data_IF_489302109044
#
_entry.id   IF_489302109044
#
_cell.length_a   1.000
_cell.length_b   1.000
_cell.length_c   1.000
_cell.angle_alpha   90.00
_cell.angle_beta   90.00
_cell.angle_gamma   90.00
#
_symmetry.space_group_name_H-M   'P 1'
#
loop_
_entity.id
_entity.type
_entity.pdbx_description
1 polymer ?
#
# COMPACT_ATOMS: atom_id res chain seq x y z
N UNK A 1 46.91 4.82 20.77
CA UNK A 1 47.54 3.51 19.92
C UNK A 1 46.68 2.37 20.80
N UNK A 2 45.39 1.81 20.02
CA UNK A 2 44.42 0.78 20.75
C UNK A 2 44.49 -0.16 19.59
N UNK A 3 45.25 -1.53 19.90
CA UNK A 3 45.05 -2.46 19.23
C UNK A 3 43.84 -3.06 18.98
N UNK A 4 43.09 -2.95 17.77
CA UNK A 4 41.94 -4.21 17.80
C UNK A 4 42.16 -5.40 17.61
N UNK A 5 41.54 -6.21 18.39
CA UNK A 5 41.63 -7.75 18.52
C UNK A 5 41.25 -8.30 17.10
N UNK A 6 41.93 -9.05 17.00
CA UNK A 6 41.88 -10.11 15.72
C UNK A 6 40.81 -11.16 16.48
N UNK A 7 39.32 -11.89 16.15
CA UNK A 7 39.15 -13.34 16.07
C UNK A 7 36.88 -12.69 16.47
N UNK A 8 36.94 -12.51 15.02
CA UNK A 8 35.50 -12.91 14.85
C UNK A 8 34.96 -13.63 13.81
N UNK A 9 35.63 -15.19 14.29
CA UNK A 9 35.14 -16.28 13.31
C UNK A 9 33.86 -16.52 13.10
N UNK A 10 33.11 -15.82 12.01
CA UNK A 10 31.97 -16.53 11.37
C UNK A 10 32.39 -18.19 11.35
N UNK A 11 32.22 -18.81 12.50
CA UNK A 11 31.48 -20.30 12.17
C UNK A 11 29.96 -20.40 11.52
N UNK A 12 30.32 -20.69 9.64
CA UNK A 12 29.06 -21.04 9.14
C UNK A 12 28.81 -22.26 9.22
N UNK A 13 27.54 -22.80 10.21
CA UNK A 13 26.65 -24.06 10.69
C UNK A 13 25.56 -23.78 9.50
N UNK A 14 26.25 -24.71 8.95
CA UNK A 14 25.36 -26.03 7.59
C UNK A 14 24.11 -26.44 8.49
N UNK A 15 23.46 -25.91 8.92
CA UNK A 15 21.97 -26.30 9.58
C UNK A 15 20.95 -26.05 8.24
N UNK A 16 20.11 -27.21 8.09
CA UNK A 16 18.85 -26.89 7.12
C UNK A 16 18.00 -25.81 7.61
N UNK A 17 17.93 -25.22 7.32
CA UNK A 17 16.67 -23.65 7.46
C UNK A 17 17.38 -22.39 8.22
N UNK A 18 16.77 -21.32 7.03
CA UNK A 18 17.21 -20.01 7.31
C UNK A 18 18.51 -19.43 7.62
N UNK A 19 19.08 -18.61 6.59
CA UNK A 19 19.82 -17.49 6.73
C UNK A 19 19.42 -15.96 7.25
N UNK A 20 20.10 -15.88 8.70
CA UNK A 20 19.45 -14.74 9.36
C UNK A 20 21.02 -13.82 8.82
N UNK A 21 20.70 -12.83 8.01
CA UNK A 21 21.48 -11.99 7.53
C UNK A 21 21.34 -10.80 9.01
N UNK A 22 22.16 -10.08 9.56
CA UNK A 22 21.71 -9.09 10.37
C UNK A 22 22.72 -8.19 9.58
N UNK A 23 22.04 -7.65 8.87
CA UNK A 23 22.99 -5.84 9.04
C UNK A 23 22.59 -5.01 9.73
N UNK A 24 23.19 -5.04 10.89
CA UNK A 24 23.13 -3.62 12.10
C UNK A 24 23.63 -2.54 11.61
N UNK A 25 22.74 -1.56 10.90
CA UNK A 25 22.91 -0.36 10.46
C UNK A 25 22.21 0.33 11.69
N UNK A 26 22.98 0.85 12.54
CA UNK A 26 23.18 1.57 13.96
C UNK A 26 22.85 3.14 13.36
N UNK A 27 21.61 3.78 13.19
CA UNK A 27 21.18 4.91 12.78
C UNK A 27 20.15 4.95 13.55
N UNK A 28 20.20 5.54 14.97
CA UNK A 28 18.84 5.56 15.72
C UNK A 28 18.18 3.96 15.96
N UNK A 29 17.58 4.05 17.07
CA UNK A 29 17.16 3.19 17.82
C UNK A 29 15.84 1.95 17.07
N UNK A 30 16.12 2.01 16.19
CA UNK A 30 15.56 1.09 14.88
C UNK A 30 15.96 0.10 14.73
N UNK A 31 15.93 -1.22 15.24
CA UNK A 31 17.40 -2.69 14.19
C UNK A 31 15.57 -3.28 13.30
N UNK A 32 16.38 -3.03 12.22
CA UNK A 32 16.09 -3.44 10.75
C UNK A 32 16.68 -4.96 11.02
N UNK A 33 15.34 -6.33 10.81
CA UNK A 33 15.66 -6.97 10.65
C UNK A 33 14.73 -8.21 9.42
N UNK A 34 16.43 -8.52 8.40
CA UNK A 34 15.58 -8.50 7.35
C UNK A 34 16.00 -9.85 7.54
N UNK A 35 14.54 -10.37 6.92
CA UNK A 35 14.47 -12.28 7.12
C UNK A 35 14.38 -12.66 5.82
N UNK A 36 14.91 -13.76 4.62
CA UNK A 36 14.47 -13.81 4.08
C UNK A 36 14.10 -15.57 4.16
N UNK A 37 12.63 -15.51 4.35
CA UNK A 37 11.98 -16.56 4.13
C UNK A 37 11.23 -17.03 2.69
N UNK A 38 12.02 -17.91 2.14
CA UNK A 38 11.41 -18.44 0.93
C UNK A 38 11.63 -19.99 0.77
N UNK A 39 10.88 -20.68 0.43
CA UNK A 39 11.32 -22.47 -0.32
C UNK A 39 12.15 -22.51 -0.66
N UNK A 40 13.14 -21.57 -0.89
CA UNK A 40 14.58 -21.78 -1.30
C UNK A 40 15.58 -22.51 -0.86
N UNK A 41 15.60 -23.84 -0.66
CA UNK A 41 16.97 -24.22 0.18
C UNK A 41 18.17 -24.19 -0.89
N UNK A 42 19.17 -24.69 -0.36
CA UNK A 42 20.09 -24.58 -0.95
C UNK A 42 20.06 -25.28 -2.28
N UNK A 43 19.29 -26.04 -2.33
CA UNK A 43 19.31 -26.33 -3.47
C UNK A 43 18.97 -25.99 -5.27
N UNK A 44 18.00 -24.99 -4.58
CA UNK A 44 17.99 -24.22 -6.06
C UNK A 44 18.95 -23.10 -6.26
N UNK A 45 19.38 -22.76 -5.72
CA UNK A 45 20.95 -21.61 -5.73
C UNK A 45 21.97 -22.62 -6.56
N UNK A 46 22.04 -24.04 -6.22
CA UNK A 46 23.16 -25.04 -6.63
C UNK A 46 22.81 -24.98 -8.07
N UNK A 47 21.59 -25.06 -8.57
CA UNK A 47 21.13 -25.58 -10.08
C UNK A 47 21.27 -24.29 -10.58
N UNK A 48 21.19 -23.12 -10.39
CA UNK A 48 21.19 -21.56 -10.98
C UNK A 48 22.76 -21.47 -11.33
N UNK A 49 23.61 -21.88 -10.57
CA UNK A 49 25.39 -21.56 -10.10
C UNK A 49 25.39 -22.71 -11.25
N UNK A 50 25.03 -24.12 -11.49
CA UNK A 50 25.80 -24.80 -12.86
C UNK A 50 25.31 -25.56 -13.81
N UNK A 51 24.83 -24.30 -14.79
CA UNK A 51 23.80 -24.60 -15.56
C UNK A 51 24.35 -25.16 -16.40
N UNK A 52 23.86 -26.35 -16.82
CA UNK A 52 24.27 -26.74 -18.38
C UNK A 52 23.76 -26.26 -19.82
N UNK A 53 24.62 -25.60 -20.45
CA UNK A 53 24.48 -25.10 -21.18
C UNK A 53 23.71 -26.28 -22.59
N UNK A 54 22.32 -25.42 -22.25
CA UNK A 54 21.50 -25.74 -23.84
C UNK A 54 21.47 -24.76 -24.58
N UNK A 55 22.18 -24.31 -25.61
CA UNK A 55 22.20 -24.25 -26.66
C UNK A 55 20.70 -23.81 -27.04
N UNK A 56 20.08 -22.60 -26.88
CA UNK A 56 19.12 -22.12 -27.24
C UNK A 56 19.03 -21.24 -28.84
N UNK A 57 18.46 -21.76 -29.98
CA UNK A 57 18.13 -21.65 -31.46
C UNK A 57 17.72 -19.90 -31.05
N UNK A 58 18.34 -18.94 -31.58
CA UNK A 58 17.91 -17.75 -31.68
C UNK A 58 16.71 -18.05 -32.98
N UNK A 59 15.60 -17.75 -32.70
CA UNK A 59 14.06 -17.41 -33.50
C UNK A 59 13.90 -16.34 -32.84
N UNK A 60 13.44 -15.15 -33.92
CA UNK A 60 13.38 -13.75 -33.38
C UNK A 60 11.30 -13.94 -33.34
N UNK A 61 10.72 -13.83 -31.93
CA UNK A 61 9.50 -13.37 -32.08
C UNK A 61 9.27 -12.78 -30.89
N UNK A 62 9.47 -11.63 -31.31
CA UNK A 62 8.96 -10.27 -30.11
C UNK A 62 7.41 -10.58 -29.68
N UNK A 63 6.91 -11.77 -28.24
CA UNK A 63 5.90 -11.19 -27.62
C UNK A 63 6.58 -11.96 -25.92
N UNK A 64 6.72 -11.29 -24.81
CA UNK A 64 6.25 -11.96 -24.21
C UNK A 64 7.44 -12.77 -23.18
N UNK A 65 8.29 -11.92 -22.23
CA UNK A 65 9.62 -12.79 -21.57
C UNK A 65 8.63 -13.66 -21.18
N UNK A 66 9.92 -14.58 -20.68
CA UNK A 66 9.41 -16.17 -20.11
C UNK A 66 9.52 -16.54 -18.90
N UNK A 67 8.11 -15.81 -17.92
CA UNK A 67 8.12 -15.73 -16.34
C UNK A 67 7.59 -16.47 -15.79
N UNK A 68 7.45 -17.44 -14.68
CA UNK A 68 7.10 -17.99 -13.60
C UNK A 68 5.46 -17.84 -13.80
N UNK A 69 5.00 -19.03 -14.13
CA UNK A 69 3.90 -19.58 -13.91
C UNK A 69 2.85 -18.81 -12.63
N UNK A 70 3.39 -18.75 -11.38
CA UNK A 70 2.74 -18.46 -10.37
C UNK A 70 3.76 -17.51 -9.71
N UNK A 71 3.37 -16.53 -8.78
CA UNK A 71 3.97 -15.52 -8.27
C UNK A 71 5.20 -16.23 -6.92
N UNK A 72 5.80 -15.24 -7.00
CA UNK A 72 7.10 -16.33 -6.09
C UNK A 72 7.75 -14.66 -5.16
N UNK A 73 7.93 -14.79 -3.86
CA UNK A 73 8.22 -14.09 -2.71
C UNK A 73 9.65 -13.65 -3.46
N UNK A 74 9.72 -12.36 -3.91
CA UNK A 74 10.92 -11.76 -4.15
C UNK A 74 11.77 -11.39 -2.92
N UNK A 75 11.10 -10.56 -1.80
CA UNK A 75 11.83 -9.54 -0.44
C UNK A 75 10.92 -9.84 0.71
N UNK A 76 11.67 -10.18 1.70
CA UNK A 76 10.96 -9.50 3.08
C UNK A 76 11.16 -8.89 4.34
N UNK A 77 11.11 -7.78 4.39
CA UNK A 77 11.56 -7.31 5.64
C UNK A 77 10.82 -7.04 6.59
N UNK A 78 10.98 -7.06 8.10
CA UNK A 78 10.41 -7.17 9.20
C UNK A 78 10.66 -5.58 10.07
N UNK A 79 9.54 -5.05 10.59
CA UNK A 79 10.10 -4.09 11.61
C UNK A 79 9.53 -4.60 12.83
N UNK A 80 9.65 -3.80 14.18
CA UNK A 80 9.20 -4.01 15.65
C UNK A 80 8.04 -2.97 15.34
N UNK A 81 6.72 -3.53 15.60
CA UNK A 81 5.31 -2.85 15.90
C UNK A 81 4.93 -1.50 16.32
N UNK A 82 6.15 -1.25 17.13
CA UNK A 82 6.39 0.11 18.50
C UNK A 82 7.57 1.29 17.91
N UNK A 83 8.07 1.09 16.51
CA UNK A 83 8.85 1.62 15.82
C UNK A 83 8.25 2.74 14.75
N UNK A 84 7.04 2.69 14.56
CA UNK A 84 6.41 3.93 13.56
C UNK A 84 4.63 3.96 14.22
N UNK A 85 4.08 5.03 13.73
CA UNK A 85 2.79 5.21 14.06
C UNK A 85 2.20 5.26 12.90
N UNK A 86 2.94 6.09 11.78
CA UNK A 86 2.36 6.42 10.72
C UNK A 86 2.74 5.42 8.89
N UNK A 87 2.12 5.70 8.07
CA UNK A 87 2.60 5.11 6.61
C UNK A 87 2.73 6.27 6.01
N UNK A 88 3.83 5.99 5.26
CA UNK A 88 3.88 7.03 4.01
C UNK A 88 3.95 5.87 2.61
N UNK A 89 3.35 5.99 1.79
CA UNK A 89 2.88 5.01 0.46
C UNK A 89 2.95 5.97 -1.01
N UNK A 90 4.14 5.62 -1.24
CA UNK A 90 4.13 5.71 -2.84
C UNK A 90 4.14 4.50 -4.15
N UNK A 91 3.40 4.67 -4.74
CA UNK A 91 2.90 3.37 -5.06
C UNK A 91 3.08 3.52 -6.90
N UNK A 92 4.07 3.72 -7.42
CA UNK A 92 3.61 4.49 -8.77
C UNK A 92 3.03 3.39 -9.55
N UNK A 93 3.43 2.12 -9.20
CA UNK A 93 2.43 0.61 -10.10
C UNK A 93 2.97 -0.53 -10.10
N UNK A 94 2.00 -1.45 -9.95
CA UNK A 94 1.62 -2.57 -9.42
C UNK A 94 0.43 -2.40 -8.14
N UNK A 95 0.50 -3.58 -7.25
CA UNK A 95 -0.15 -3.59 -6.12
C UNK A 95 0.50 -3.52 -4.88
N UNK A 96 -0.37 -2.92 -4.26
CA UNK A 96 -0.03 -2.63 -2.56
C UNK A 96 -1.22 -2.69 -1.79
N UNK A 97 -1.19 -4.12 -0.65
CA UNK A 97 -2.17 -4.61 -0.18
C UNK A 97 -1.86 -4.46 1.47
N UNK A 98 -2.93 -3.57 2.08
CA UNK A 98 -1.96 -3.30 3.72
C UNK A 98 -3.51 -4.28 4.48
N UNK A 99 -3.01 -5.15 5.73
CA UNK A 99 -3.83 -5.78 5.78
C UNK A 99 -3.85 -6.11 7.42
N UNK A 100 -4.53 -6.29 8.41
CA UNK A 100 -4.44 -6.48 9.30
C UNK A 100 -4.21 -8.03 9.68
N UNK A 101 -3.30 -8.30 10.50
CA UNK A 101 -3.05 -9.28 11.45
C UNK A 101 -3.22 -9.67 12.76
N UNK A 102 -3.33 -10.93 13.48
CA UNK A 102 -3.69 -11.11 14.81
C UNK A 102 -2.91 -10.41 15.85
N UNK A 103 -1.38 -10.70 15.61
CA UNK A 103 -0.02 -10.53 16.36
C UNK A 103 1.01 -10.59 15.55
N UNK A 104 2.50 -10.52 16.05
CA UNK A 104 3.68 -10.53 15.17
C UNK A 104 4.21 -9.11 15.33
N UNK A 105 5.60 -8.92 14.39
CA UNK A 105 6.25 -8.08 13.98
C UNK A 105 5.35 -7.38 12.41
N UNK A 106 5.32 -6.40 12.28
CA UNK A 106 5.28 -5.60 11.09
C UNK A 106 5.78 -6.40 10.17
N UNK A 107 5.54 -6.81 8.76
CA UNK A 107 5.98 -7.10 7.58
C UNK A 107 5.68 -6.78 6.38
N UNK A 108 6.81 -6.30 6.03
CA UNK A 108 6.29 -6.10 4.29
C UNK A 108 6.77 -6.68 3.15
N UNK A 109 6.18 -7.77 2.85
CA UNK A 109 6.31 -8.84 1.66
C UNK A 109 6.15 -8.21 -0.21
N UNK A 110 7.53 -8.05 -0.72
CA UNK A 110 7.06 -8.32 -1.98
C UNK A 110 7.05 -9.65 -2.61
N UNK A 111 6.28 -9.71 -3.36
CA UNK A 111 5.67 -10.90 -4.56
C UNK A 111 5.59 -10.65 -5.60
N UNK A 112 6.16 -11.33 -6.97
CA UNK A 112 5.75 -11.00 -7.95
C UNK A 112 6.18 -12.21 -8.95
N UNK A 113 5.98 -12.18 -10.28
CA UNK A 113 6.62 -13.57 -11.09
C UNK A 113 7.73 -13.15 -11.73
N UNK A 114 8.56 -14.14 -11.71
CA UNK A 114 10.49 -13.51 -12.47
C UNK A 114 10.48 -14.29 -13.57
N UNK A 115 11.46 -13.45 -14.27
CA UNK A 115 11.35 -14.25 -15.09
C UNK A 115 12.57 -15.35 -15.67
N UNK A 116 11.89 -16.64 -16.68
CA UNK A 116 12.92 -17.45 -16.41
C UNK A 116 14.69 -17.42 -16.75
N UNK A 117 15.07 -18.72 -15.97
CA UNK A 117 16.31 -17.81 -15.46
C UNK A 117 17.15 -17.03 -15.16
N UNK A 118 16.18 -15.94 -14.41
CA UNK A 118 16.57 -15.09 -13.58
C UNK A 118 16.38 -15.55 -11.72
N UNK A 119 17.61 -15.56 -10.81
CA UNK A 119 17.38 -15.87 -9.58
C UNK A 119 16.89 -14.03 -8.77
N UNK A 120 15.40 -15.27 -8.18
CA UNK A 120 14.43 -13.68 -7.63
C UNK A 120 15.26 -13.07 -6.51
N UNK A 121 16.58 -13.71 -6.30
CA UNK A 121 17.86 -13.33 -5.19
C UNK A 121 17.92 -12.10 -5.52
N UNK A 122 18.60 -11.32 -6.57
CA UNK A 122 19.44 -10.33 -7.15
C UNK A 122 18.78 -9.50 -7.81
N UNK A 123 18.01 -8.19 -6.76
CA UNK A 123 18.18 -7.10 -7.46
C UNK A 123 16.30 -6.90 -8.12
N UNK A 124 15.61 -8.12 -7.57
CA UNK A 124 14.44 -7.66 -8.17
C UNK A 124 13.64 -7.39 -7.41
N UNK A 125 13.76 -6.38 -6.19
CA UNK A 125 13.30 -5.61 -5.37
C UNK A 125 13.09 -4.10 -5.80
N UNK A 126 11.87 -4.12 -6.22
CA UNK A 126 11.54 -2.58 -6.85
C UNK A 126 10.59 -1.47 -5.33
N UNK A 127 10.89 -2.59 -4.23
CA UNK A 127 10.07 -1.67 -3.19
C UNK A 127 10.97 -1.17 -2.12
N UNK A 128 11.13 -0.20 -0.99
CA UNK A 128 12.12 0.17 -0.12
C UNK A 128 11.26 0.37 0.87
N UNK A 129 11.79 -0.59 1.97
CA UNK A 129 10.46 0.10 3.26
C UNK A 129 11.40 0.26 4.04
N UNK A 130 11.50 1.63 4.63
CA UNK A 130 12.45 2.02 5.61
C UNK A 130 11.73 3.06 7.10
N UNK A 131 12.04 2.83 7.79
CA UNK A 131 11.18 3.77 9.02
C UNK A 131 12.30 4.81 9.26
N UNK A 132 11.65 6.51 8.98
CA UNK A 132 12.15 7.65 9.44
C UNK A 132 11.44 8.20 10.59
N UNK A 133 11.85 8.16 10.94
CA UNK A 133 11.29 8.43 12.53
C UNK A 133 10.40 8.35 13.20
N UNK A 134 9.00 8.76 13.32
CA UNK A 134 7.46 7.74 13.29
C UNK A 134 7.18 7.01 11.95
N UNK A 135 7.44 7.29 11.08
CA UNK A 135 6.81 6.83 9.91
C UNK A 135 7.19 5.75 9.60
N UNK A 136 6.49 4.78 8.52
CA UNK A 136 6.77 3.44 7.95
C UNK A 136 6.92 4.13 6.51
N UNK A 137 7.92 4.26 5.82
CA UNK A 137 7.88 4.59 4.19
C UNK A 137 8.24 3.62 3.62
N UNK A 138 7.49 3.52 2.22
CA UNK A 138 7.61 2.02 1.41
C UNK A 138 7.18 2.83 -0.09
N UNK A 139 8.01 2.95 -0.39
CA UNK A 139 8.05 3.40 -2.08
C UNK A 139 9.13 2.43 -3.10
N UNK A 140 8.48 3.06 -4.01
CA UNK A 140 9.21 2.32 -5.66
C UNK A 140 11.14 2.71 -5.62
N UNK A 141 11.77 1.70 -5.82
CA UNK A 141 12.73 2.54 -6.04
C UNK A 141 13.07 2.52 -7.38
N UNK A 142 13.68 3.06 -8.30
CA UNK A 142 14.57 3.58 -9.36
C UNK A 142 15.24 2.41 -10.55
N UNK A 143 14.55 1.58 -10.01
CA UNK A 143 15.34 0.42 -10.87
C UNK A 143 13.88 -0.42 -12.02
N UNK A 144 14.57 0.14 -13.04
CA UNK A 144 13.34 -0.80 -14.39
C UNK A 144 13.94 -1.80 -14.45
N UNK A 145 13.44 -2.80 -13.69
CA UNK A 145 13.85 -4.18 -13.78
C UNK A 145 13.15 -5.02 -14.18
N UNK A 146 13.42 -5.85 -15.80
CA UNK A 146 12.03 -6.57 -16.15
C UNK A 146 12.38 -7.81 -16.27
N UNK A 147 13.01 -8.11 -14.74
CA UNK A 147 13.03 -9.35 -14.42
C UNK A 147 12.39 -9.93 -13.92
N UNK A 148 11.09 -9.05 -12.98
CA UNK A 148 9.98 -9.87 -12.52
C UNK A 148 8.74 -8.69 -13.04
N UNK A 149 7.38 -9.04 -12.90
CA UNK A 149 6.29 -8.94 -13.35
C UNK A 149 4.97 -8.72 -12.26
N UNK A 150 4.32 -8.21 -12.59
CA UNK A 150 2.91 -9.24 -11.36
C UNK A 150 2.98 -8.23 -10.20
N UNK A 151 3.63 -7.16 -9.92
CA UNK A 151 4.57 -7.25 -8.11
C UNK A 151 3.02 -6.86 -7.61
N UNK A 152 3.25 -7.38 -6.46
CA UNK A 152 2.42 -7.31 -5.05
C UNK A 152 3.66 -6.43 -3.72
N UNK A 153 3.33 -6.01 -3.41
CA UNK A 153 3.56 -5.79 -2.10
C UNK A 153 2.35 -5.37 -0.83
N UNK A 154 2.46 -6.59 0.57
CA UNK A 154 1.82 -7.12 1.19
C UNK A 154 2.71 -6.38 2.45
N UNK A 155 1.99 -5.53 3.18
CA UNK A 155 1.94 -5.17 4.44
C UNK A 155 0.98 -5.52 5.76
N UNK A 156 1.47 -6.80 6.38
CA UNK A 156 0.80 -7.31 7.46
C UNK A 156 1.56 -6.18 8.85
N UNK A 157 0.19 -5.55 9.23
CA UNK A 157 0.92 -4.73 10.59
C UNK A 157 -0.07 -5.89 11.74
N UNK A 158 0.37 -5.85 12.78
CA UNK A 158 -0.46 -6.47 14.17
C UNK A 158 -1.29 -5.63 14.29
N UNK A 159 -2.71 -6.23 15.13
CA UNK A 159 -4.12 -5.95 15.81
C UNK A 159 -3.27 -4.25 16.28
N UNK A 160 -2.74 -4.94 17.37
CA UNK A 160 -2.70 -3.31 18.40
C UNK A 160 -1.94 -1.93 17.37
N UNK A 161 -1.06 -2.49 16.23
CA UNK A 161 -0.95 -1.40 15.38
C UNK A 161 -1.67 -0.95 14.22
N UNK A 162 -2.71 -1.71 14.06
CA UNK A 162 -3.58 -1.32 12.75
C UNK A 162 -5.06 -1.25 13.58
N UNK A 163 -5.17 -1.11 14.43
CA UNK A 163 -6.25 -0.43 15.27
C UNK A 163 -5.77 1.30 16.15
N UNK A 164 -4.90 1.78 15.58
CA UNK A 164 -3.93 2.88 16.42
C UNK A 164 -3.31 3.66 15.68
N UNK A 165 -3.01 3.29 14.34
CA UNK A 165 -2.35 4.45 13.47
C UNK A 165 -2.65 5.42 13.42
N UNK A 166 -1.38 6.29 13.74
CA UNK A 166 -1.73 8.14 13.62
C UNK A 166 -2.13 8.63 12.19
N UNK A 167 -1.07 8.45 11.31
CA UNK A 167 -1.63 9.13 9.84
C UNK A 167 -1.07 7.88 8.91
N UNK A 168 -1.83 7.88 7.70
CA UNK A 168 -1.77 7.06 6.44
C UNK A 168 -1.61 8.51 5.51
N UNK A 169 -0.34 8.09 4.49
CA UNK A 169 -0.44 9.03 3.38
C UNK A 169 -0.26 8.13 1.83
N UNK A 170 -0.90 8.18 1.24
CA UNK A 170 -0.59 7.06 0.27
C UNK A 170 -0.69 8.04 -1.43
N UNK A 171 0.13 8.15 -1.81
CA UNK A 171 0.51 8.31 -3.21
C UNK A 171 0.37 7.48 -4.39
N UNK A 172 -1.02 7.28 -5.06
CA UNK A 172 -1.14 6.61 -5.67
C UNK A 172 -0.58 6.81 -7.64
N UNK A 173 0.26 6.68 -8.28
CA UNK A 173 0.03 6.92 -9.51
C UNK A 173 -0.61 5.93 -10.65
N UNK A 174 -0.31 4.77 -11.13
CA UNK A 174 -1.12 3.92 -11.89
C UNK A 174 -0.96 2.49 -11.63
N UNK A 175 -1.04 2.30 -9.97
CA UNK A 175 -0.63 1.62 -9.28
C UNK A 175 -2.25 0.73 -8.33
N UNK A 176 -2.64 -0.10 -7.64
CA UNK A 176 -3.90 -0.45 -6.90
C UNK A 176 -3.28 -0.60 -5.32
N UNK A 177 -4.45 -0.24 -4.30
CA UNK A 177 -4.01 -0.25 -3.56
C UNK A 177 -4.86 -0.47 -2.48
N UNK A 178 -5.22 -1.62 -1.90
CA UNK A 178 -5.99 -1.90 -0.76
C UNK A 178 -5.60 -2.22 0.27
N UNK A 179 -6.58 -1.70 1.43
CA UNK A 179 -6.21 -1.51 3.08
C UNK A 179 -7.68 -1.84 3.47
N UNK A 180 -7.17 -2.80 4.35
CA UNK A 180 -8.42 -3.61 5.18
C UNK A 180 -7.90 -3.74 6.45
N UNK A 181 -9.26 -3.32 7.66
CA UNK A 181 -9.31 -3.81 8.31
C UNK A 181 -8.17 -2.54 9.41
N UNK A 182 -8.01 -1.72 9.42
CA UNK A 182 -6.95 -0.75 9.70
C UNK A 182 -7.99 0.73 10.59
N UNK A 183 -7.91 1.36 11.11
CA UNK A 183 -7.61 2.21 12.26
C UNK A 183 -6.82 3.65 12.31
N UNK A 184 -6.65 4.87 12.01
CA UNK A 184 -5.88 5.56 11.92
C UNK A 184 -7.22 7.07 12.07
N UNK A 185 -5.98 7.79 12.53
CA UNK A 185 -6.74 9.48 12.87
C UNK A 185 -7.01 10.01 11.50
N UNK A 186 -5.79 10.40 11.03
CA UNK A 186 -5.88 11.05 9.53
C UNK A 186 -5.79 10.09 8.09
N UNK A 187 -6.41 10.29 7.25
CA UNK A 187 -6.08 9.57 6.17
C UNK A 187 -5.89 10.35 4.80
N UNK A 188 -4.56 11.01 3.97
CA UNK A 188 -4.47 11.47 2.82
C UNK A 188 -3.99 10.87 1.62
N UNK A 189 -4.82 10.68 0.65
CA UNK A 189 -4.69 10.07 -0.73
C UNK A 189 -4.55 11.02 -2.43
N UNK A 190 -3.64 10.85 -2.67
CA UNK A 190 -3.41 11.43 -4.08
C UNK A 190 -3.55 10.23 -4.55
N UNK A 191 -4.31 10.20 -6.48
CA UNK A 191 -4.68 9.32 -6.73
C UNK A 191 -4.63 9.77 -8.36
N UNK A 192 -3.70 9.56 -9.29
CA UNK A 192 -3.68 9.47 -10.54
C UNK A 192 -4.40 8.72 -11.24
N UNK A 193 -4.37 7.50 -11.47
CA UNK A 193 -5.47 6.14 -12.45
C UNK A 193 -5.24 5.35 -11.63
N UNK A 194 -4.45 4.72 -11.19
CA UNK A 194 -5.28 3.83 -9.86
C UNK A 194 -6.30 3.50 -9.49
N UNK A 195 -6.72 1.91 -8.49
CA UNK A 195 -8.03 1.97 -8.17
C UNK A 195 -7.05 2.02 -6.19
N UNK A 196 -8.19 2.38 -5.92
CA UNK A 196 -8.06 2.60 -3.97
C UNK A 196 -9.40 1.95 -3.17
N UNK A 197 -9.36 0.81 -3.13
CA UNK A 197 -10.19 0.29 -1.90
C UNK A 197 -9.41 0.27 -0.30
N UNK A 198 -10.45 1.40 0.50
CA UNK A 198 -10.35 1.82 1.88
C UNK A 198 -11.19 1.00 2.40
N UNK A 199 -11.30 -0.71 3.40
CA UNK A 199 -12.21 -0.31 4.60
C UNK A 199 -11.63 -0.51 6.09
N UNK A 200 -12.41 0.40 6.39
CA UNK A 200 -11.73 0.64 8.06
C UNK A 200 -12.30 1.69 8.50
N UNK A 201 -11.93 2.77 9.38
CA UNK A 201 -12.05 3.69 10.53
C UNK A 201 -10.98 4.94 10.37
N UNK A 202 -11.29 5.83 10.01
CA UNK A 202 -10.66 7.17 9.86
C UNK A 202 -11.05 8.13 11.31
N UNK A 203 -10.73 8.49 11.79
CA UNK A 203 -11.29 9.27 13.22
C UNK A 203 -11.45 10.68 13.08
N UNK A 204 -10.42 11.09 12.28
CA UNK A 204 -10.09 12.78 12.32
C UNK A 204 -10.19 13.33 10.92
N UNK A 205 -9.55 13.43 10.14
CA UNK A 205 -9.96 13.81 8.98
C UNK A 205 -9.30 13.12 7.70
N UNK A 206 -10.31 13.00 6.73
CA UNK A 206 -10.01 12.04 5.35
C UNK A 206 -9.88 13.24 4.69
N UNK A 207 -8.77 12.94 3.90
CA UNK A 207 -8.17 13.73 2.45
C UNK A 207 -7.92 13.11 1.35
N UNK A 208 -8.94 12.85 0.13
CA UNK A 208 -8.88 12.41 -1.48
C UNK A 208 -8.88 13.43 -2.61
N UNK A 209 -7.70 13.64 -3.37
CA UNK A 209 -7.55 13.96 -4.36
C UNK A 209 -7.45 12.81 -5.30
N UNK A 210 -8.47 12.56 -6.22
CA UNK A 210 -8.91 11.61 -7.21
C UNK A 210 -8.55 12.36 -8.94
N UNK A 211 -7.66 11.83 -9.45
CA UNK A 211 -7.62 12.04 -10.96
C UNK A 211 -8.60 11.24 -11.72
N UNK A 212 -7.93 10.36 -12.29
CA UNK A 212 -9.27 9.43 -13.32
C UNK A 212 -8.92 7.94 -12.71
N UNK A 213 -8.87 7.69 -11.52
CA UNK A 213 -8.69 5.92 -11.10
C UNK A 213 -10.32 6.13 -10.28
N UNK A 214 -10.34 5.06 -9.87
CA UNK A 214 -11.96 4.52 -9.00
C UNK A 214 -11.83 4.49 -7.34
N UNK A 215 -12.34 4.76 -6.74
CA UNK A 215 -12.10 4.67 -5.01
C UNK A 215 -13.26 4.54 -4.49
N UNK A 216 -12.99 3.16 -3.50
CA UNK A 216 -13.97 2.89 -2.83
C UNK A 216 -13.85 2.96 -0.97
N UNK A 217 -14.08 3.90 -0.54
CA UNK A 217 -14.17 4.10 0.93
C UNK A 217 -15.20 3.45 1.80
N UNK A 218 -15.11 2.32 2.28
CA UNK A 218 -16.09 1.72 3.27
C UNK A 218 -16.28 1.86 4.65
N UNK A 219 -16.06 3.18 5.22
CA UNK A 219 -15.86 3.74 6.22
C UNK A 219 -16.52 3.21 7.53
N UNK A 220 -16.12 2.32 8.89
CA UNK A 220 -16.71 1.71 9.43
C UNK A 220 -16.94 3.33 10.79
N UNK A 221 -16.12 4.30 10.52
CA UNK A 221 -16.60 5.78 11.52
C UNK A 221 -15.91 6.47 10.73
N UNK A 222 -16.82 7.38 10.20
CA UNK A 222 -17.08 8.17 9.75
C UNK A 222 -15.71 9.19 10.09
N UNK A 223 -14.68 9.95 9.71
CA UNK A 223 -14.32 11.57 10.08
C UNK A 223 -15.05 12.61 11.19
N UNK A 224 -14.76 12.79 12.42
CA UNK A 224 -15.35 13.58 13.49
C UNK A 224 -14.81 14.72 12.97
N UNK A 225 -13.49 15.17 11.95
CA UNK A 225 -13.34 17.01 11.83
C UNK A 225 -13.89 17.13 10.21
N UNK A 226 -13.10 16.18 9.53
CA UNK A 226 -13.11 17.02 8.49
C UNK A 226 -13.18 15.59 7.22
N UNK A 227 -14.06 15.81 6.01
CA UNK A 227 -13.87 14.94 5.04
C UNK A 227 -13.70 15.89 3.86
N UNK A 228 -12.59 15.83 2.59
CA UNK A 228 -12.53 16.29 1.94
C UNK A 228 -12.15 15.66 0.86
N UNK A 229 -13.19 15.37 0.01
CA UNK A 229 -13.04 14.55 -1.52
C UNK A 229 -13.07 15.12 -2.96
N UNK A 230 -12.22 15.52 -3.72
CA UNK A 230 -12.22 16.17 -5.22
C UNK A 230 -11.89 14.54 -5.95
N UNK A 231 -13.22 14.72 -6.81
CA UNK A 231 -12.47 13.79 -8.26
C UNK A 231 -12.92 14.23 -9.52
N UNK A 232 -11.84 14.46 -10.33
CA UNK A 232 -11.09 14.64 -12.14
C UNK A 232 -12.48 13.83 -12.54
N UNK A 233 -12.11 12.94 -12.85
CA UNK A 233 -12.86 12.11 -14.48
C UNK A 233 -12.80 10.57 -13.45
N UNK A 234 -12.40 9.76 -12.72
CA UNK A 234 -12.83 9.02 -11.69
C UNK A 234 -13.75 8.63 -10.87
N UNK A 235 -14.44 7.89 -10.49
CA UNK A 235 -15.57 7.46 -9.72
C UNK A 235 -15.31 6.84 -8.31
N UNK A 236 -16.07 8.05 -7.81
CA UNK A 236 -15.74 7.71 -6.25
C UNK A 236 -16.97 7.31 -5.32
N UNK A 237 -16.90 6.23 -4.33
CA UNK A 237 -17.75 5.49 -3.67
C UNK A 237 -17.34 5.65 -1.98
N UNK A 238 -18.65 6.35 -1.47
CA UNK A 238 -17.81 6.48 -0.11
C UNK A 238 -19.68 5.70 0.81
N UNK A 239 -19.15 5.04 2.02
CA UNK A 239 -20.02 4.27 2.61
C UNK A 239 -19.72 4.70 3.83
N UNK A 240 -20.79 5.46 4.76
CA UNK A 240 -20.30 5.70 6.26
C UNK A 240 -21.76 5.53 6.94
N UNK A 241 -21.43 5.39 8.42
CA UNK A 241 -22.64 4.21 9.18
C UNK A 241 -23.55 5.46 9.12
N UNK A 242 -25.16 5.48 9.44
CA UNK A 242 -26.28 6.39 9.31
C UNK A 242 -26.59 7.67 10.02
N UNK A 243 -25.71 6.68 11.31
CA UNK A 243 -25.74 7.67 12.70
C UNK A 243 -24.58 9.05 12.28
N UNK A 244 -24.14 9.01 11.26
CA UNK A 244 -22.31 9.73 11.13
C UNK A 244 -22.98 11.43 11.25
N UNK A 245 -22.58 12.37 11.70
CA UNK A 245 -23.31 13.66 12.21
C UNK A 245 -22.16 14.63 11.19
N UNK A 246 -22.52 15.81 10.31
CA UNK A 246 -22.08 16.55 9.76
C UNK A 246 -22.77 17.47 9.05
N UNK A 247 -22.05 18.84 8.30
CA UNK A 247 -22.30 19.42 7.42
C UNK A 247 -21.45 19.54 6.27
N UNK A 248 -22.38 19.05 4.76
CA UNK A 248 -21.25 18.93 4.02
C UNK A 248 -21.49 20.29 2.64
N UNK A 249 -20.65 20.49 2.12
CA UNK A 249 -21.04 21.38 1.06
C UNK A 249 -20.52 20.09 -0.07
N UNK A 250 -21.08 20.70 -1.48
CA UNK A 250 -21.35 19.84 -2.49
C UNK A 250 -20.94 20.52 -3.84
N UNK A 251 -19.96 20.82 -4.74
CA UNK A 251 -19.73 21.08 -5.98
C UNK A 251 -19.55 20.12 -6.98
N UNK A 252 -20.41 20.40 -8.10
CA UNK A 252 -20.42 19.29 -9.03
C UNK A 252 -20.00 20.33 -10.18
N UNK A 253 -19.29 19.72 -11.00
CA UNK A 253 -18.52 20.18 -12.64
C UNK A 253 -20.10 19.10 -13.72
N UNK A 254 -19.52 18.24 -14.29
CA UNK A 254 -20.44 17.66 -15.14
C UNK A 254 -20.31 16.10 -14.60
N UNK A 255 -20.18 15.86 -13.97
CA UNK A 255 -20.56 14.21 -13.49
C UNK A 255 -21.54 14.92 -12.11
N UNK A 256 -22.10 13.55 -12.15
CA UNK A 256 -23.29 13.51 -11.26
C UNK A 256 -22.85 13.17 -10.06
N UNK A 257 -23.65 13.26 -8.72
CA UNK A 257 -23.45 12.90 -7.44
C UNK A 257 -24.84 12.37 -6.44
N UNK A 258 -24.61 11.62 -6.25
CA UNK A 258 -25.73 10.59 -5.82
C UNK A 258 -25.72 10.58 -3.95
N UNK A 259 -26.41 10.57 -3.38
CA UNK A 259 -26.38 10.40 -1.64
C UNK A 259 -27.79 10.01 -1.16
N UNK A 260 -27.52 9.20 0.06
CA UNK A 260 -28.91 9.07 0.81
C UNK A 260 -29.02 10.28 1.90
N UNK A 261 -28.43 11.05 2.02
CA UNK A 261 -28.60 12.29 3.15
C UNK A 261 -29.17 13.55 2.07
N UNK A 262 -29.39 13.31 0.98
CA UNK A 262 -29.87 14.51 0.14
C UNK A 262 -31.43 14.00 0.32
N UNK A 263 -31.84 15.70 0.25
CA UNK A 263 -33.51 15.94 0.09
C UNK A 263 -34.22 14.58 -0.71
N UNK A 264 -35.09 14.61 -0.41
CA UNK A 264 -35.87 13.59 -1.73
C UNK A 264 -36.16 14.38 -2.99
N UNK A 265 -35.59 14.25 -4.05
CA UNK A 265 -36.33 14.98 -5.32
C UNK A 265 -35.22 15.85 -5.68
N UNK A 266 -33.57 16.08 -5.15
CA UNK A 266 -32.34 15.89 -6.03
C UNK A 266 -32.50 15.55 -7.26
N UNK A 267 -31.99 15.79 -8.43
CA UNK A 267 -31.70 15.49 -9.33
C UNK A 267 -30.27 15.69 -10.07
N UNK A 268 -29.77 15.95 -9.20
CA UNK A 268 -27.59 16.05 -9.44
C UNK A 268 -27.59 17.05 -10.87
N UNK A 269 -28.98 17.63 -11.06
CA UNK A 269 -28.04 18.20 -12.91
C UNK A 269 -27.72 19.90 -12.40
N UNK A 270 -27.32 20.07 -11.23
CA UNK A 270 -27.06 21.16 -11.56
C UNK A 270 -25.46 21.80 -10.86
N UNK A 271 -24.83 22.57 -11.99
CA UNK A 271 -23.18 23.04 -11.74
C UNK A 271 -23.91 24.03 -9.96
N UNK A 272 -23.99 23.34 -9.31
CA UNK A 272 -24.43 24.02 -7.68
C UNK A 272 -23.84 23.88 -6.67
N UNK A 273 -23.51 25.30 -6.16
CA UNK A 273 -23.05 25.07 -4.54
C UNK A 273 -24.24 24.27 -3.68
N UNK A 274 -24.51 23.12 -3.44
CA UNK A 274 -25.19 22.51 -2.46
C UNK A 274 -24.57 22.51 -1.13
N UNK A 275 -25.30 22.75 0.27
CA UNK A 275 -25.43 22.44 1.19
C UNK A 275 -26.24 21.66 1.96
N UNK A 276 -25.80 20.37 2.54
CA UNK A 276 -26.54 19.37 3.13
C UNK A 276 -25.95 18.60 4.68
N UNK A 277 -27.27 18.41 5.71
CA UNK A 277 -26.43 17.97 6.52
C UNK A 277 -27.00 16.77 7.47
N UNK A 278 -26.15 16.08 8.26
CA UNK A 278 -26.80 14.99 9.19
C UNK A 278 -26.62 15.18 10.33
N UNK A 279 -27.65 14.89 11.35
CA UNK A 279 -27.03 14.85 13.05
C UNK A 279 -26.60 16.19 13.86
N UNK A 280 -25.97 16.07 14.18
CA UNK A 280 -25.29 17.46 15.11
C UNK A 280 -24.24 18.14 14.29
N UNK A 281 -23.56 17.75 13.11
CA UNK A 281 -23.27 18.87 12.04
C UNK A 281 -21.72 19.42 12.64
N UNK A 282 -21.24 18.10 13.66
CA UNK A 282 -20.19 18.85 14.24
C UNK A 282 -18.48 18.81 13.46
N UNK A 283 -18.79 17.92 11.84
CA UNK A 283 -18.00 17.32 11.06
C UNK A 283 -18.29 18.30 9.74
N UNK A 284 -17.25 18.33 9.17
CA UNK A 284 -17.52 19.65 7.93
C UNK A 284 -16.52 18.29 6.65
N UNK A 285 -17.86 18.33 6.39
CA UNK A 285 -17.11 17.70 4.66
C UNK A 285 -16.98 18.58 3.24
N UNK A 286 -16.33 18.22 2.38
CA UNK A 286 -17.01 18.80 0.97
C UNK A 286 -16.50 18.26 0.34
N UNK A 287 -17.23 17.71 -1.07
CA UNK A 287 -17.62 17.05 -1.82
C UNK A 287 -16.93 18.00 -3.44
N UNK A 288 -16.39 17.80 -4.36
CA UNK A 288 -16.28 17.97 -5.33
C UNK A 288 -15.93 17.28 -6.52
N UNK A 289 -16.87 17.35 -7.50
CA UNK A 289 -17.30 16.43 -9.09
C UNK A 289 -16.74 17.20 -9.81
N UNK A 290 -15.85 16.68 -10.94
CA UNK A 290 -15.53 17.50 -11.68
C UNK A 290 -16.18 16.46 -13.29
N UNK A 291 -15.78 16.09 -13.62
CA UNK A 291 -16.63 15.12 -14.85
C UNK A 291 -16.80 13.40 -13.94
N UNK A 292 -16.20 12.82 -13.56
CA UNK A 292 -16.58 11.69 -12.74
C UNK A 292 -17.91 11.80 -11.88
N UNK A 293 -18.08 10.48 -11.09
CA UNK A 293 -19.30 10.50 -10.50
C UNK A 293 -18.69 10.28 -9.26
N UNK A 294 -19.61 10.81 -7.89
CA UNK A 294 -19.65 10.43 -6.63
C UNK A 294 -21.07 10.03 -6.20
N UNK A 295 -20.74 8.82 -5.40
CA UNK A 295 -21.66 8.70 -4.52
C UNK A 295 -21.24 8.57 -3.16
N UNK A 296 -22.11 9.11 -1.87
CA UNK A 296 -21.93 9.29 -0.27
C UNK A 296 -23.03 8.50 0.09
N UNK A 297 -23.08 7.19 0.73
CA UNK A 297 -24.33 6.68 1.01
C UNK A 297 -24.03 5.82 2.80
N UNK A 298 -25.16 6.00 3.09
CA UNK A 298 -25.25 5.67 4.74
C UNK A 298 -25.44 3.59 4.70
N UNK A 299 -24.48 3.15 5.46
CA UNK A 299 -25.00 1.71 5.79
C UNK A 299 -25.73 1.61 6.99
#
# INVERSE_FOLDING_TARGET
MMKLSRESKVRLGVGIGAFVLIIGLVFGTSRILIHFDGPWGLGNIASGLFGTDDVVDEDDSHNGGDYSAQPQQLSSVTFDAGSFQSLDLDVTSGTVEIKCVSDGPVRVIESGRVAKGVSAFYGATRHLAEVEGSTLKIGQSDCDDERAIDRTVTIELPRELADNMMDISANVGSGDLTITDIACHDFDLTLDSGDVEFAGTVTDTLNAEVGSGDVTFELYQAPAKSMDVSVGSGDVEITVPNSTGFKARLTVGSGDFESDFLPLGYDGETTLNHEFDNGDKSATYRFKVGSGDMSFDSE
#
